data_IF_358957709748
#
_entry.id   IF_358957709748
#
_cell.length_a   1.000
_cell.length_b   1.000
_cell.length_c   1.000
_cell.angle_alpha   90.00
_cell.angle_beta   90.00
_cell.angle_gamma   90.00
#
_symmetry.space_group_name_H-M   'P 1'
#
loop_
_entity.id
_entity.type
_entity.pdbx_description
1 polymer ?
#
# COMPACT_ATOMS: atom_id res chain seq x y z
N UNK A 1 -33.23 -10.76 -3.30
CA UNK A 1 -33.09 -11.69 -4.17
C UNK A 1 -34.14 -12.11 -5.50
N UNK A 2 -33.60 -10.98 -6.47
CA UNK A 2 -34.58 -11.02 -7.96
C UNK A 2 -33.42 -10.11 -9.21
N UNK A 3 -32.41 -11.41 -9.75
CA UNK A 3 -31.92 -10.44 -10.32
C UNK A 3 -32.51 -11.28 -11.81
N UNK A 4 -33.01 -9.85 -12.75
CA UNK A 4 -33.71 -10.10 -13.97
C UNK A 4 -32.28 -9.60 -15.17
N UNK A 5 -31.91 -10.55 -15.59
CA UNK A 5 -31.17 -10.63 -16.80
C UNK A 5 -31.72 -10.53 -18.09
N UNK A 6 -31.91 -8.99 -18.44
CA UNK A 6 -33.16 -9.01 -19.69
C UNK A 6 -32.03 -8.90 -21.11
N UNK A 7 -31.89 -9.92 -21.84
CA UNK A 7 -31.06 -9.56 -23.40
C UNK A 7 -32.21 -8.86 -24.26
N UNK A 8 -31.51 -7.57 -24.30
CA UNK A 8 -32.31 -7.28 -25.68
C UNK A 8 -31.78 -7.37 -26.53
N UNK A 9 -32.62 -7.82 -27.60
CA UNK A 9 -32.19 -8.37 -29.35
C UNK A 9 -31.51 -6.90 -29.88
N UNK A 10 -30.34 -6.82 -30.40
CA UNK A 10 -30.18 -5.93 -31.37
C UNK A 10 -30.07 -6.14 -32.86
N UNK A 11 -30.80 -4.68 -33.17
CA UNK A 11 -30.95 -4.86 -34.61
C UNK A 11 -30.06 -5.42 -35.70
N UNK A 12 -29.93 -6.31 -36.20
CA UNK A 12 -28.65 -6.72 -37.73
C UNK A 12 -28.43 -5.71 -37.94
N UNK A 13 -27.46 -5.02 -38.04
CA UNK A 13 -26.54 -3.76 -38.76
C UNK A 13 -25.50 -2.92 -38.37
N UNK A 14 -26.02 -2.68 -37.05
CA UNK A 14 -24.60 -1.11 -36.44
C UNK A 14 -23.70 -2.32 -35.65
N UNK A 15 -22.52 -1.76 -36.54
CA UNK A 15 -21.58 -2.13 -36.52
C UNK A 15 -20.88 -1.86 -35.13
N UNK A 16 -20.43 -2.68 -34.16
CA UNK A 16 -19.59 -1.99 -32.62
C UNK A 16 -19.02 -0.66 -32.72
N UNK A 17 -19.72 0.23 -32.70
CA UNK A 17 -18.79 1.05 -32.24
C UNK A 17 -18.19 1.23 -30.90
N UNK A 18 -17.08 0.42 -30.77
CA UNK A 18 -16.36 0.71 -29.49
C UNK A 18 -16.77 0.44 -28.05
N UNK A 19 -17.06 -0.97 -27.59
CA UNK A 19 -17.37 -1.44 -25.97
C UNK A 19 -16.11 -0.97 -25.48
N UNK A 20 -16.15 -0.03 -24.96
CA UNK A 20 -15.06 0.78 -23.64
C UNK A 20 -15.46 0.05 -22.58
N UNK A 21 -14.65 -1.58 -22.09
CA UNK A 21 -15.12 -1.54 -20.77
C UNK A 21 -14.21 -0.73 -19.77
N UNK A 22 -14.98 0.05 -19.06
CA UNK A 22 -14.64 1.31 -18.09
C UNK A 22 -13.65 0.13 -16.99
N UNK A 23 -12.40 0.19 -16.71
CA UNK A 23 -11.43 -0.55 -15.21
C UNK A 23 -11.98 -0.11 -13.89
N UNK A 24 -12.82 -0.53 -13.17
CA UNK A 24 -12.64 -0.26 -11.62
C UNK A 24 -11.24 -0.25 -10.75
N UNK A 25 -10.76 0.74 -10.90
CA UNK A 25 -9.11 0.80 -9.86
C UNK A 25 -9.31 1.83 -8.66
N UNK A 26 -8.89 1.43 -7.53
CA UNK A 26 -9.13 1.85 -6.16
C UNK A 26 -7.75 1.14 -5.15
N UNK A 27 -6.64 1.51 -6.11
CA UNK A 27 -5.42 0.89 -5.90
C UNK A 27 -5.00 -0.15 -5.74
N UNK A 28 -3.76 -0.67 -4.87
CA UNK A 28 -3.43 -2.19 -4.40
C UNK A 28 -3.16 -1.50 -3.24
N UNK A 29 -4.15 -2.37 -2.19
CA UNK A 29 -3.70 -2.67 -0.48
C UNK A 29 -2.89 -3.82 -0.38
N UNK A 30 -1.66 -3.47 0.34
CA UNK A 30 -1.01 -4.48 0.86
C UNK A 30 -1.04 -4.65 2.72
N UNK A 31 -0.61 -5.72 2.83
CA UNK A 31 -1.08 -6.09 3.92
C UNK A 31 0.31 -6.59 4.37
N UNK A 32 1.05 -5.96 5.46
CA UNK A 32 2.99 -6.24 5.26
C UNK A 32 3.23 -6.80 6.86
N UNK A 33 3.80 -8.06 6.93
CA UNK A 33 4.45 -8.33 8.23
C UNK A 33 6.09 -8.29 8.30
N UNK A 34 6.68 -7.11 9.17
CA UNK A 34 8.01 -6.96 9.19
C UNK A 34 8.83 -6.96 10.79
N UNK A 35 9.78 -7.47 10.36
CA UNK A 35 10.73 -7.51 11.30
C UNK A 35 11.54 -6.25 11.40
N UNK A 36 11.26 -5.21 12.53
CA UNK A 36 12.03 -3.97 12.71
C UNK A 36 13.29 -4.08 13.67
N UNK A 37 14.00 -3.40 13.58
CA UNK A 37 15.30 -3.30 14.72
C UNK A 37 15.58 -1.66 14.78
N UNK A 38 16.25 -1.09 16.33
CA UNK A 38 16.32 0.23 16.28
C UNK A 38 17.56 0.43 15.70
N UNK A 39 17.88 1.65 15.12
CA UNK A 39 18.88 2.40 14.48
C UNK A 39 19.51 2.72 15.51
N UNK A 40 21.12 3.24 15.77
CA UNK A 40 21.76 4.34 16.32
C UNK A 40 21.61 5.99 15.72
N UNK A 41 20.55 5.60 14.60
CA UNK A 41 20.57 7.12 14.21
C UNK A 41 19.33 8.16 14.49
N UNK A 42 19.52 8.89 15.41
CA UNK A 42 18.64 9.82 15.74
C UNK A 42 17.77 10.81 14.63
N UNK A 43 16.32 10.64 14.95
CA UNK A 43 15.42 10.81 13.85
C UNK A 43 15.31 12.44 13.96
N UNK A 44 16.46 13.88 13.38
CA UNK A 44 16.86 15.19 13.67
C UNK A 44 15.31 16.03 12.17
N UNK A 45 15.57 17.22 12.83
CA UNK A 45 15.06 18.19 11.77
C UNK A 45 15.80 18.20 10.85
N UNK A 46 17.33 18.16 10.61
CA UNK A 46 18.13 18.07 9.43
C UNK A 46 18.08 16.92 8.16
N UNK A 47 17.61 16.01 8.94
CA UNK A 47 17.71 14.09 8.37
C UNK A 47 15.82 14.22 7.72
N UNK A 48 15.26 14.98 8.33
CA UNK A 48 13.57 15.17 7.51
C UNK A 48 13.31 14.03 7.22
N UNK A 49 12.24 13.45 6.42
CA UNK A 49 11.52 12.53 5.65
C UNK A 49 12.73 11.44 4.62
N UNK A 50 13.58 11.99 4.56
CA UNK A 50 14.40 11.68 3.43
C UNK A 50 16.22 10.65 4.48
N UNK A 51 15.63 10.58 5.45
CA UNK A 51 17.52 9.48 6.06
C UNK A 51 17.22 8.80 5.16
N UNK A 52 18.57 8.11 4.60
CA UNK A 52 18.51 7.25 4.26
C UNK A 52 19.21 6.14 5.61
N UNK A 53 18.07 5.11 5.60
CA UNK A 53 18.39 4.14 6.53
C UNK A 53 19.01 3.08 5.98
N UNK A 54 19.69 2.68 4.82
CA UNK A 54 20.99 1.44 4.52
C UNK A 54 22.38 2.26 5.19
N UNK A 55 22.20 3.51 5.74
CA UNK A 55 23.54 4.26 6.37
C UNK A 55 22.99 3.91 7.46
N UNK A 56 22.32 3.55 8.36
CA UNK A 56 21.86 3.99 9.78
C UNK A 56 22.38 2.50 10.33
N UNK A 57 23.24 2.07 10.94
CA UNK A 57 23.82 0.88 11.48
C UNK A 57 22.82 0.54 12.59
N UNK A 58 22.20 -0.68 13.03
CA UNK A 58 21.21 -0.84 14.04
C UNK A 58 21.98 -0.71 15.44
N UNK A 59 21.06 -0.29 16.47
CA UNK A 59 21.33 -0.14 17.74
C UNK A 59 21.79 -1.32 18.60
N UNK A 60 22.91 -1.22 19.58
CA UNK A 60 23.34 -2.39 20.17
C UNK A 60 23.18 -1.86 21.91
N UNK A 61 23.35 -2.97 22.80
CA UNK A 61 23.09 -3.02 23.83
C UNK A 61 21.92 -2.41 24.85
N UNK A 62 21.55 -1.55 25.94
CA UNK A 62 20.41 -1.22 25.79
C UNK A 62 19.69 -0.13 24.88
N UNK A 63 19.46 0.33 23.92
CA UNK A 63 19.10 0.88 22.85
C UNK A 63 18.25 0.10 22.10
N UNK A 64 18.98 -1.12 21.82
CA UNK A 64 18.64 -2.32 21.17
C UNK A 64 17.13 -3.31 20.95
N UNK A 65 16.39 -2.51 20.61
CA UNK A 65 15.10 -2.72 20.36
C UNK A 65 14.56 -3.60 18.87
N UNK A 66 13.65 -4.43 18.79
CA UNK A 66 13.02 -5.62 18.12
C UNK A 66 11.82 -5.28 18.19
N UNK A 67 10.70 -5.30 16.59
CA UNK A 67 9.56 -5.12 16.71
C UNK A 67 8.97 -6.18 15.33
N UNK A 68 8.11 -7.03 15.62
CA UNK A 68 7.47 -7.84 14.39
C UNK A 68 6.03 -6.62 14.60
N UNK A 69 5.72 -6.01 13.38
CA UNK A 69 5.22 -4.74 12.60
C UNK A 69 4.16 -5.60 11.34
N UNK A 70 2.67 -5.44 11.56
CA UNK A 70 1.80 -5.53 10.80
C UNK A 70 1.41 -4.50 10.16
N UNK A 71 1.39 -3.96 8.95
CA UNK A 71 0.82 -2.66 8.39
C UNK A 71 -0.33 -3.27 7.02
N UNK A 72 -0.90 -2.05 7.23
CA UNK A 72 -1.92 -2.08 6.04
C UNK A 72 -1.54 -0.81 5.29
N UNK A 73 -0.86 -0.93 4.01
CA UNK A 73 -0.23 -0.04 3.02
C UNK A 73 -1.59 0.40 1.60
N UNK A 74 -1.83 1.33 1.63
CA UNK A 74 -2.89 1.87 0.06
C UNK A 74 -1.85 2.29 -0.41
N UNK A 75 -1.32 1.93 -2.24
CA UNK A 75 -0.52 2.20 -3.29
C UNK A 75 -1.56 2.79 -4.31
N UNK A 76 -1.57 3.92 -5.27
CA UNK A 76 -2.59 4.33 -5.57
C UNK A 76 -1.68 4.59 -6.69
N UNK A 77 -1.19 3.67 -7.35
CA UNK A 77 0.23 4.17 -8.58
C UNK A 77 -0.12 5.23 -10.02
N UNK A 78 -1.62 5.05 -10.18
CA UNK A 78 -1.41 6.38 -10.82
C UNK A 78 -1.57 7.69 -10.43
N UNK A 79 -1.42 7.75 -9.09
CA UNK A 79 -1.48 8.68 -8.41
C UNK A 79 0.22 9.06 -8.05
N UNK A 80 0.24 8.31 -7.59
CA UNK A 80 1.79 8.21 -7.47
C UNK A 80 1.98 8.59 -6.00
N UNK A 81 0.94 8.31 -5.11
CA UNK A 81 0.59 8.27 -4.06
C UNK A 81 0.68 6.94 -2.98
N UNK A 82 1.32 7.06 -1.82
CA UNK A 82 1.39 5.85 -0.95
C UNK A 82 1.01 5.98 0.42
N UNK A 83 0.10 5.75 1.29
CA UNK A 83 -0.43 6.03 2.23
C UNK A 83 -0.68 4.50 3.42
N UNK A 84 0.15 4.73 4.53
CA UNK A 84 -0.21 3.96 5.75
C UNK A 84 -1.40 3.58 6.70
N UNK A 85 -2.50 2.92 6.42
CA UNK A 85 -3.37 2.90 6.92
C UNK A 85 -3.51 2.71 7.77
N UNK A 86 -2.72 1.06 8.48
CA UNK A 86 -2.69 0.90 9.81
C UNK A 86 -1.58 0.49 9.89
N UNK A 87 -0.92 0.35 10.87
CA UNK A 87 0.32 -0.40 11.66
C UNK A 87 -0.02 -0.98 12.90
N UNK A 88 0.45 -1.75 13.53
CA UNK A 88 0.38 -2.64 14.45
C UNK A 88 1.74 -3.03 15.42
N UNK A 89 2.78 -3.07 16.00
CA UNK A 89 3.66 -3.29 16.56
C UNK A 89 3.08 -4.30 18.03
N UNK A 90 4.40 -5.15 17.62
CA UNK A 90 4.74 -5.70 19.09
C UNK A 90 5.60 -5.62 19.35
N UNK A 91 6.88 -5.84 20.80
CA UNK A 91 8.00 -5.77 20.76
C UNK A 91 8.70 -7.59 20.82
N UNK A 92 9.38 -8.03 19.99
CA UNK A 92 9.85 -9.26 20.19
C UNK A 92 10.87 -9.51 21.51
#
# INVERSE_FOLDING_TARGET
MQTETGSFPLPEGSRPSHVGLGQLVAGVKYYLTMDLESTACRKTRVSGDHLDLTTCPLATGVEQEKLRCDFEILEVPWKNSTELLKHKCMQQ
#
